data_IF_410388705915
#
_entry.id   IF_410388705915
#
_cell.length_a   1.000
_cell.length_b   1.000
_cell.length_c   1.000
_cell.angle_alpha   90.00
_cell.angle_beta   90.00
_cell.angle_gamma   90.00
#
_symmetry.space_group_name_H-M   'P 1'
#
loop_
_entity.id
_entity.type
_entity.pdbx_description
1 polymer ?
#
# COMPACT_ATOMS: atom_id res chain seq x y z
N UNK A 1 14.69 8.08 11.50
CA UNK A 1 13.70 7.35 11.22
C UNK A 1 12.98 7.68 12.17
N UNK A 2 11.27 7.62 12.05
CA UNK A 2 10.48 7.88 13.36
C UNK A 2 10.47 6.77 14.27
N UNK A 3 10.31 7.00 15.08
CA UNK A 3 9.83 5.63 16.59
C UNK A 3 8.48 5.54 16.59
N UNK A 4 8.47 4.29 17.55
CA UNK A 4 7.35 3.74 17.03
C UNK A 4 6.16 4.70 17.64
N UNK A 5 6.61 5.11 18.87
CA UNK A 5 5.29 6.28 18.98
C UNK A 5 4.65 7.04 18.64
N UNK A 6 5.56 7.75 17.73
CA UNK A 6 5.36 8.91 15.82
C UNK A 6 4.78 8.24 15.06
N UNK A 7 5.32 6.87 14.66
CA UNK A 7 4.52 6.11 13.76
C UNK A 7 3.11 5.86 14.26
N UNK A 8 2.83 5.69 15.67
CA UNK A 8 1.48 5.43 16.49
C UNK A 8 0.42 6.61 16.39
N UNK A 9 1.43 7.49 16.66
CA UNK A 9 0.43 9.27 16.60
C UNK A 9 0.16 9.44 15.13
N UNK A 10 1.02 8.89 14.05
CA UNK A 10 0.41 9.35 12.52
C UNK A 10 -0.91 8.07 12.37
N UNK A 11 -0.91 7.19 12.84
CA UNK A 11 -1.95 6.26 12.19
C UNK A 11 -2.87 6.71 13.47
N UNK A 12 -2.86 7.02 13.98
CA UNK A 12 -4.09 8.11 14.94
C UNK A 12 -4.51 8.93 14.32
N UNK A 13 -3.72 9.82 13.61
CA UNK A 13 -3.93 11.28 12.69
C UNK A 13 -4.82 10.68 11.55
N UNK A 14 -4.31 9.65 10.94
CA UNK A 14 -4.90 8.79 9.87
C UNK A 14 -6.24 8.65 10.00
N UNK A 15 -6.48 7.95 11.54
CA UNK A 15 -7.98 7.05 11.75
C UNK A 15 -8.69 8.63 11.82
N UNK A 16 -8.10 9.48 12.59
CA UNK A 16 -9.13 10.70 12.44
C UNK A 16 -9.58 11.51 11.30
N UNK A 17 -8.44 11.59 10.22
CA UNK A 17 -8.68 11.93 9.06
C UNK A 17 -9.55 10.94 7.84
N UNK A 18 -9.59 9.63 8.12
CA UNK A 18 -10.72 8.70 7.66
C UNK A 18 -12.02 8.65 8.15
N UNK A 19 -12.07 9.89 9.41
CA UNK A 19 -13.68 9.51 10.14
C UNK A 19 -14.09 10.93 9.57
N UNK A 20 -13.67 11.59 8.97
CA UNK A 20 -13.74 13.30 8.40
C UNK A 20 -13.56 13.89 9.31
N UNK A 21 -12.65 13.92 10.34
CA UNK A 21 -11.98 14.41 11.46
C UNK A 21 -10.70 15.43 11.21
N UNK A 22 -10.63 16.46 10.80
CA UNK A 22 -9.61 17.53 10.13
C UNK A 22 -8.76 17.75 11.09
N UNK A 23 -9.01 17.34 12.64
CA UNK A 23 -7.86 17.47 13.66
C UNK A 23 -7.29 16.67 13.37
N UNK A 24 -7.39 15.36 12.48
CA UNK A 24 -5.98 14.46 12.38
C UNK A 24 -4.57 14.85 11.77
N UNK A 25 -4.52 16.12 11.38
CA UNK A 25 -3.67 16.79 10.66
C UNK A 25 -2.80 17.24 11.65
N UNK A 26 -2.90 17.74 13.14
CA UNK A 26 -3.02 17.95 14.43
C UNK A 26 -1.33 17.01 14.66
N UNK A 27 -1.93 15.72 14.07
CA UNK A 27 -0.66 14.49 14.55
C UNK A 27 0.07 13.86 13.60
N UNK A 28 0.05 14.74 12.41
CA UNK A 28 1.28 14.59 11.21
C UNK A 28 1.68 15.43 10.98
N UNK A 29 2.99 15.24 10.77
CA UNK A 29 4.10 16.29 10.09
C UNK A 29 3.88 16.05 8.47
N UNK A 30 3.15 17.58 8.11
CA UNK A 30 2.62 17.60 6.61
C UNK A 30 3.73 18.43 6.47
N UNK A 31 5.38 19.24 7.17
CA UNK A 31 6.06 19.82 6.49
C UNK A 31 6.89 19.22 5.22
N UNK A 32 8.25 19.63 5.04
CA UNK A 32 8.81 19.18 3.83
C UNK A 32 9.68 18.11 4.30
N UNK A 33 10.41 18.19 5.49
CA UNK A 33 10.75 16.91 6.56
C UNK A 33 9.91 16.08 6.84
N UNK A 34 8.81 16.05 6.99
CA UNK A 34 7.20 15.32 7.08
C UNK A 34 7.47 14.38 5.62
N UNK A 35 7.26 15.11 4.58
CA UNK A 35 7.27 14.56 3.24
C UNK A 35 8.14 13.47 3.27
N UNK A 36 9.87 14.11 3.33
CA UNK A 36 11.09 12.95 3.29
C UNK A 36 11.04 11.95 4.45
N UNK A 37 10.39 12.50 5.54
CA UNK A 37 9.96 11.43 6.93
C UNK A 37 9.02 10.39 6.25
N UNK A 38 7.87 10.53 5.88
CA UNK A 38 6.94 9.80 5.26
C UNK A 38 7.07 8.35 4.65
N UNK A 39 8.50 8.76 3.64
CA UNK A 39 9.11 7.33 2.91
C UNK A 39 9.69 6.34 3.75
N UNK A 40 10.15 6.39 5.30
CA UNK A 40 10.46 5.48 5.67
C UNK A 40 9.33 4.66 5.97
N UNK A 41 7.83 4.79 5.67
CA UNK A 41 6.50 3.86 6.02
C UNK A 41 6.87 2.71 5.27
N UNK A 42 7.60 2.85 3.92
CA UNK A 42 8.39 1.32 3.36
C UNK A 42 8.88 -0.09 4.00
N UNK A 43 10.02 1.34 5.29
CA UNK A 43 10.51 -0.13 6.19
C UNK A 43 9.44 -0.46 7.31
N UNK A 44 8.56 0.39 7.75
CA UNK A 44 7.81 -0.28 8.57
C UNK A 44 7.01 -1.27 8.11
N UNK A 45 6.70 -1.15 7.16
CA UNK A 45 6.29 -2.00 5.86
C UNK A 45 6.54 -3.33 5.73
N UNK A 46 7.66 -3.78 5.86
CA UNK A 46 8.90 -4.85 5.17
C UNK A 46 8.56 -5.84 6.20
N UNK A 47 8.15 -6.08 7.48
CA UNK A 47 7.79 -7.46 8.00
C UNK A 47 6.93 -8.20 7.79
N UNK A 48 5.57 -6.45 7.71
CA UNK A 48 4.60 -7.62 6.47
C UNK A 48 4.50 -7.76 5.26
N UNK A 49 5.45 -6.69 4.94
CA UNK A 49 5.52 -7.50 2.85
C UNK A 49 6.41 -8.98 3.02
N UNK A 50 7.53 -8.95 3.89
CA UNK A 50 8.28 -10.41 3.89
C UNK A 50 7.03 -11.45 4.19
N UNK A 51 6.04 -11.55 5.06
CA UNK A 51 4.84 -12.39 5.27
C UNK A 51 4.39 -12.38 3.97
N UNK A 52 4.08 -11.57 3.17
CA UNK A 52 3.24 -11.84 2.02
C UNK A 52 4.11 -12.63 1.00
N UNK A 53 5.48 -11.93 0.82
CA UNK A 53 6.15 -12.64 -0.33
C UNK A 53 6.42 -14.18 -0.10
N UNK A 54 6.76 -14.52 1.46
CA UNK A 54 6.53 -15.66 1.70
C UNK A 54 5.55 -16.58 1.20
N UNK A 55 3.89 -16.02 1.26
CA UNK A 55 3.23 -16.73 0.86
C UNK A 55 3.03 -16.55 -1.05
N UNK A 56 3.13 -15.58 -1.96
CA UNK A 56 3.75 -15.53 -2.94
C UNK A 56 4.20 -16.49 -3.54
N UNK A 57 5.67 -16.96 -2.61
CA UNK A 57 6.76 -17.96 -3.13
C UNK A 57 6.08 -19.81 -2.89
N UNK A 58 4.84 -19.54 -1.80
CA UNK A 58 4.04 -21.00 -1.83
C UNK A 58 3.20 -20.75 -3.47
N UNK A 59 2.45 -20.09 -3.30
CA UNK A 59 2.13 -20.21 -4.36
C UNK A 59 2.57 -20.65 -5.82
N UNK A 60 3.66 -19.31 -6.01
CA UNK A 60 4.33 -20.05 -7.22
C UNK A 60 4.83 -20.98 -7.17
N UNK A 61 5.44 -22.20 -6.03
CA UNK A 61 5.85 -23.45 -5.85
C UNK A 61 4.93 -24.54 -6.16
N UNK A 62 3.60 -23.99 -5.67
CA UNK A 62 2.08 -24.90 -5.64
C UNK A 62 2.36 -25.42 -7.27
N UNK A 63 2.12 -24.58 -7.98
CA UNK A 63 2.09 -24.60 -9.77
C UNK A 63 3.08 -25.01 -10.07
N UNK A 64 4.53 -25.17 -10.06
CA UNK A 64 5.75 -25.41 -10.30
C UNK A 64 6.17 -27.44 -9.90
N UNK A 65 6.66 -27.72 -10.85
CA UNK A 65 7.24 -29.22 -10.78
C UNK A 65 7.56 -29.76 -9.78
N UNK A 66 7.80 -30.60 -8.77
CA UNK A 66 7.97 -30.89 -7.59
C UNK A 66 10.21 -30.89 -7.67
N UNK A 67 10.51 -30.68 -6.66
CA UNK A 67 11.46 -30.01 -6.85
C UNK A 67 12.45 -28.87 -7.29
N UNK A 68 11.18 -27.95 -7.50
CA UNK A 68 11.20 -26.79 -8.07
C UNK A 68 11.95 -25.57 -6.52
N UNK A 69 12.98 -24.95 -6.91
CA UNK A 69 13.01 -24.17 -6.16
C UNK A 69 13.83 -22.31 -5.90
N UNK A 70 13.14 -21.78 -5.16
CA UNK A 70 13.30 -20.41 -5.72
C UNK A 70 14.86 -19.47 -5.02
N UNK A 71 15.56 -18.82 -5.16
CA UNK A 71 16.56 -18.77 -4.30
C UNK A 71 16.00 -16.78 -3.65
N UNK A 72 17.00 -15.90 -3.71
CA UNK A 72 16.65 -15.08 -3.13
C UNK A 72 16.59 -13.65 -3.97
N UNK A 73 16.80 -14.08 -5.38
CA UNK A 73 16.33 -13.18 -6.66
C UNK A 73 14.98 -13.46 -6.54
N UNK A 74 14.05 -13.92 -6.24
CA UNK A 74 13.07 -14.36 -6.69
C UNK A 74 12.09 -13.29 -5.08
N UNK A 75 13.12 -13.15 -4.17
CA UNK A 75 12.33 -11.87 -3.42
C UNK A 75 13.17 -10.40 -3.72
N UNK A 76 14.10 -10.16 -4.30
CA UNK A 76 14.74 -8.82 -5.09
C UNK A 76 13.31 -8.56 -5.83
N UNK A 77 13.27 -9.73 -6.83
CA UNK A 77 11.88 -9.08 -7.94
C UNK A 77 10.47 -8.56 -7.26
N UNK A 78 10.10 -9.36 -5.97
CA UNK A 78 9.06 -9.11 -5.66
C UNK A 78 9.13 -7.54 -4.89
N UNK A 79 10.63 -7.22 -4.28
CA UNK A 79 10.92 -6.13 -3.78
C UNK A 79 10.58 -4.85 -4.39
N UNK A 80 10.97 -5.57 -5.46
CA UNK A 80 11.42 -4.01 -7.28
C UNK A 80 9.67 -4.06 -7.48
N UNK A 81 8.76 -4.99 -7.70
CA UNK A 81 7.67 -4.83 -7.61
C UNK A 81 6.79 -3.96 -6.99
N UNK A 82 7.17 -4.14 -5.68
CA UNK A 82 6.19 -3.43 -4.20
C UNK A 82 6.85 -2.02 -4.89
N UNK A 83 8.16 -1.68 -4.70
CA UNK A 83 9.27 -0.59 -4.63
C UNK A 83 8.30 0.44 -5.80
N UNK A 84 8.14 -0.21 -7.05
CA UNK A 84 7.88 0.55 -7.85
C UNK A 84 6.57 0.62 -8.61
N UNK A 85 5.32 -0.46 -8.26
CA UNK A 85 4.07 0.14 -8.24
C UNK A 85 3.90 0.81 -6.62
N UNK A 86 4.34 1.27 -5.84
CA UNK A 86 4.37 1.74 -4.94
C UNK A 86 4.96 3.76 -5.17
N UNK A 87 5.83 4.02 -5.71
CA UNK A 87 6.04 5.24 -5.77
C UNK A 87 5.69 5.42 -7.61
N UNK A 88 4.75 4.74 -8.02
CA UNK A 88 4.31 5.13 -9.45
C UNK A 88 3.24 6.22 -9.49
N UNK A 89 1.88 5.58 -8.34
CA UNK A 89 1.02 6.73 -7.79
C UNK A 89 1.60 8.25 -7.37
N UNK A 90 2.22 8.18 -6.11
CA UNK A 90 3.47 9.08 -5.93
C UNK A 90 3.75 10.55 -7.40
N UNK A 91 4.30 9.79 -7.81
CA UNK A 91 5.05 9.95 -8.96
C UNK A 91 3.92 11.19 -9.90
N UNK A 92 2.58 9.78 -10.31
CA UNK A 92 1.66 10.68 -10.90
C UNK A 92 0.61 11.80 -10.35
N UNK A 93 0.68 11.73 -9.19
CA UNK A 93 0.39 12.57 -7.85
C UNK A 93 0.81 13.86 -8.22
N UNK A 94 2.17 13.91 -8.07
CA UNK A 94 2.73 14.89 -8.01
C UNK A 94 3.14 15.78 -9.34
N UNK A 95 3.21 15.03 -10.71
CA UNK A 95 2.97 15.05 -12.01
C UNK A 95 1.57 16.30 -12.63
N UNK A 96 1.05 15.39 -11.88
CA UNK A 96 -0.76 15.62 -12.31
C UNK A 96 -1.18 17.02 -11.41
N UNK A 97 -0.34 17.38 -10.52
CA UNK A 97 -0.96 18.18 -9.36
C UNK A 97 -1.10 19.48 -9.64
N UNK A 98 -0.13 19.86 -10.42
CA UNK A 98 0.16 21.68 -11.54
C UNK A 98 -1.26 21.78 -12.68
N UNK A 99 -1.59 20.83 -13.60
CA UNK A 99 -2.66 20.75 -14.70
C UNK A 99 -3.72 20.99 -14.14
N UNK A 100 -3.77 20.11 -12.77
CA UNK A 100 -5.02 19.86 -12.37
C UNK A 100 -5.41 20.73 -11.22
N UNK A 101 -4.36 22.04 -10.90
CA UNK A 101 -4.64 22.54 -9.80
C UNK A 101 -5.24 21.98 -8.42
N UNK A 102 -4.05 21.28 -7.64
CA UNK A 102 -4.00 20.52 -6.68
C UNK A 102 -3.31 20.62 -5.84
N UNK A 103 -1.79 21.13 -6.68
CA UNK A 103 -0.76 21.65 -6.13
C UNK A 103 -0.53 21.66 -4.78
N UNK A 104 -1.00 22.26 -3.70
CA UNK A 104 -1.15 22.63 -1.97
C UNK A 104 -1.83 21.03 -1.48
N UNK A 105 -2.25 20.18 -2.09
CA UNK A 105 -2.61 18.87 -1.45
C UNK A 105 -1.37 17.96 -1.61
N UNK A 106 -0.32 18.10 -2.52
CA UNK A 106 0.70 16.97 -2.87
C UNK A 106 0.94 16.42 -1.51
N UNK A 107 1.64 17.11 -0.92
CA UNK A 107 2.26 16.85 0.43
C UNK A 107 1.55 16.21 1.33
N UNK A 108 0.14 17.06 1.90
CA UNK A 108 -0.86 16.23 2.22
C UNK A 108 -1.40 14.61 1.90
N UNK A 109 -1.27 14.28 0.29
CA UNK A 109 -1.57 13.05 0.22
C UNK A 109 -0.47 12.24 0.06
N UNK A 110 0.62 12.51 -0.42
CA UNK A 110 1.71 11.69 -0.60
C UNK A 110 2.20 11.36 1.19
N UNK A 111 2.07 12.29 2.38
CA UNK A 111 2.31 11.59 3.73
C UNK A 111 1.59 10.96 4.18
N UNK A 112 0.03 11.45 3.81
CA UNK A 112 -0.66 10.61 4.70
C UNK A 112 -1.19 9.42 3.83
N UNK A 113 -0.91 8.98 2.57
CA UNK A 113 -0.98 7.53 2.07
C UNK A 113 0.01 6.79 2.31
N UNK A 114 1.68 7.34 2.26
CA UNK A 114 2.87 6.76 2.71
C UNK A 114 2.13 6.37 4.09
N UNK A 115 2.09 6.92 4.88
CA UNK A 115 1.89 6.15 6.79
C UNK A 115 0.52 5.25 6.67
N UNK A 116 -0.65 5.46 5.51
CA UNK A 116 -1.89 4.79 5.52
C UNK A 116 -1.13 3.17 5.15
N UNK A 117 0.01 2.92 3.90
CA UNK A 117 0.70 1.66 3.29
C UNK A 117 0.89 0.99 4.77
N UNK A 118 1.53 1.27 5.69
CA UNK A 118 1.87 0.77 6.88
C UNK A 118 0.79 -0.32 7.50
N UNK A 119 -0.41 0.21 8.45
CA UNK A 119 -1.78 -0.39 8.49
C UNK A 119 -2.76 -1.52 7.57
N UNK A 120 -2.11 -1.30 6.12
CA UNK A 120 -2.92 -1.92 5.48
C UNK A 120 -1.78 -3.01 4.72
N UNK A 121 -0.69 -3.02 4.82
CA UNK A 121 0.56 -3.73 4.75
C UNK A 121 0.22 -5.04 5.30
N UNK A 122 -0.02 -4.84 7.08
CA UNK A 122 0.01 -5.55 8.15
C UNK A 122 -1.78 -6.40 8.06
N UNK A 123 -2.24 -5.72 7.26
CA UNK A 123 -3.72 -6.02 7.35
C UNK A 123 -3.68 -7.41 6.19
N UNK A 124 -2.90 -7.30 5.28
CA UNK A 124 -2.75 -8.21 4.03
C UNK A 124 -2.00 -9.46 4.15
N UNK A 125 -0.80 -9.38 5.60
CA UNK A 125 -0.41 -10.05 5.58
C UNK A 125 -0.97 -10.99 6.88
N UNK A 126 -2.08 -10.95 6.89
CA UNK A 126 -2.94 -11.35 7.76
C UNK A 126 -3.40 -13.32 7.24
N UNK A 127 -4.18 -12.60 5.93
CA UNK A 127 -4.63 -13.56 4.64
C UNK A 127 -3.22 -14.44 4.51
N UNK A 128 -2.40 -13.82 4.66
CA UNK A 128 -0.79 -14.71 3.60
C UNK A 128 -0.47 -15.19 5.12
N UNK A 129 -0.30 -15.11 6.57
CA UNK A 129 0.05 -15.43 7.43
C UNK A 129 -0.71 -17.39 7.88
N UNK A 130 -2.13 -16.54 7.53
CA UNK A 130 -2.65 -18.04 7.54
C UNK A 130 -2.87 -19.70 6.31
N UNK A 131 -2.40 -18.73 4.93
CA UNK A 131 -1.62 -19.90 4.22
C UNK A 131 -0.34 -20.43 4.54
N UNK A 132 0.22 -19.32 4.68
CA UNK A 132 1.76 -19.94 5.57
C UNK A 132 1.26 -21.16 6.99
N UNK A 133 0.68 -20.79 7.91
CA UNK A 133 -0.10 -21.85 8.91
C UNK A 133 -0.47 -22.91 8.34
N UNK A 134 -0.89 -23.45 6.93
CA UNK A 134 -1.53 -24.58 6.66
C UNK A 134 -2.98 -24.59 7.29
N UNK A 135 -3.58 -23.38 8.19
CA UNK A 135 -4.41 -23.42 8.71
C UNK A 135 -5.72 -22.08 7.43
N UNK A 136 -6.09 -21.80 6.32
CA UNK A 136 -6.84 -21.38 5.64
C UNK A 136 -6.64 -21.82 4.47
N UNK A 137 -8.03 -22.09 4.25
CA UNK A 137 -7.79 -22.84 2.61
C UNK A 137 -7.89 -21.47 1.78
N UNK A 138 -7.30 -22.42 0.82
CA UNK A 138 -7.19 -20.77 -0.34
C UNK A 138 -8.35 -20.35 -0.90
N UNK A 139 -9.31 -20.53 -0.24
CA UNK A 139 -10.94 -19.50 -0.89
C UNK A 139 -11.04 -18.65 0.22
N UNK A 140 -10.83 -19.01 1.37
CA UNK A 140 -10.90 -18.40 2.54
C UNK A 140 -10.12 -17.55 2.57
N UNK A 141 -8.60 -17.67 2.38
CA UNK A 141 -7.70 -16.84 2.17
C UNK A 141 -7.61 -15.45 0.98
N UNK A 142 -8.44 -15.96 -0.03
CA UNK A 142 -8.65 -14.96 -1.23
C UNK A 142 -9.49 -14.37 -0.76
N UNK A 143 -10.51 -15.01 -0.11
CA UNK A 143 -11.82 -14.08 0.65
C UNK A 143 -11.79 -12.61 1.29
N UNK A 144 -11.00 -12.97 1.99
CA UNK A 144 -10.05 -12.29 3.00
C UNK A 144 -8.97 -11.16 2.50
N UNK A 145 -8.12 -11.88 1.41
CA UNK A 145 -7.98 -10.40 0.74
C UNK A 145 -8.23 -10.27 0.13
N UNK A 146 -9.71 -9.92 -0.37
CA UNK A 146 -10.96 -9.22 -1.32
C UNK A 146 -10.88 -8.69 0.31
N UNK A 147 -12.22 -8.77 1.09
CA UNK A 147 -12.23 -7.89 1.99
C UNK A 147 -11.12 -7.03 2.30
N UNK A 148 -9.96 -7.21 2.83
CA UNK A 148 -8.65 -6.01 2.85
C UNK A 148 -8.42 -5.19 1.84
N UNK A 149 -8.84 -5.49 0.56
CA UNK A 149 -8.42 -4.51 -0.84
C UNK A 149 -9.64 -3.83 -0.73
N UNK A 150 -10.40 -4.56 -0.23
CA UNK A 150 -12.19 -3.37 -0.50
C UNK A 150 -12.03 -2.24 0.56
N UNK A 151 -11.81 -2.52 1.68
CA UNK A 151 -11.47 -2.04 2.90
C UNK A 151 -10.35 -0.65 2.81
N UNK A 152 -9.43 -1.46 2.00
CA UNK A 152 -7.76 -0.51 1.75
C UNK A 152 -8.39 0.79 0.65
N UNK A 153 -9.36 0.18 -0.17
CA UNK A 153 -10.25 1.59 -1.33
C UNK A 153 -11.21 2.07 -0.41
N UNK A 154 -11.59 1.64 0.33
CA UNK A 154 -12.90 2.60 1.24
C UNK A 154 -12.42 3.78 2.31
N UNK A 155 -11.17 3.24 3.24
CA UNK A 155 -10.07 4.06 3.65
C UNK A 155 -9.47 4.83 3.29
N UNK A 156 -9.03 4.64 1.85
CA UNK A 156 -8.05 5.53 0.98
C UNK A 156 -9.09 6.21 0.44
N UNK A 157 -10.47 5.79 -0.23
CA UNK A 157 -11.20 7.30 -0.48
C UNK A 157 -11.64 8.27 0.48
N UNK A 158 -11.86 7.65 1.88
CA UNK A 158 -12.13 8.35 3.04
C UNK A 158 -11.23 9.39 3.76
N UNK A 159 -9.91 8.64 2.95
CA UNK A 159 -8.85 10.01 3.71
C UNK A 159 -8.85 11.15 2.47
N UNK A 160 -8.60 10.57 1.44
CA UNK A 160 -8.91 11.22 0.61
C UNK A 160 -9.78 12.39 0.40
N UNK A 161 -11.19 12.25 0.79
CA UNK A 161 -12.28 12.83 0.51
C UNK A 161 -12.29 13.71 1.74
N UNK A 162 -11.64 13.50 2.79
CA UNK A 162 -11.40 14.53 3.99
C UNK A 162 -10.31 15.70 3.67
N UNK A 163 -8.91 14.93 2.85
CA UNK A 163 -7.61 15.77 2.43
C UNK A 163 -8.18 16.89 1.53
N UNK A 164 -9.27 16.36 0.45
CA UNK A 164 -9.92 17.23 -0.82
C UNK A 164 -10.59 18.09 -0.01
N UNK A 165 -11.07 18.69 0.45
CA UNK A 165 -12.29 19.18 1.76
C UNK A 165 -13.22 18.65 1.48
N UNK A 166 -13.92 17.15 1.34
CA UNK A 166 -15.28 16.90 0.74
C UNK A 166 -15.12 17.02 -0.36
N UNK A 167 -14.25 17.23 -1.79
CA UNK A 167 -14.57 17.54 -2.79
C UNK A 167 -14.71 15.61 -3.36
N UNK A 168 -15.61 15.03 -3.62
CA UNK A 168 -16.14 13.58 -4.13
C UNK A 168 -15.52 13.61 -4.84
N UNK A 169 -15.58 14.47 -6.71
CA UNK A 169 -14.79 13.97 -7.85
C UNK A 169 -13.34 13.64 -7.73
N UNK A 170 -12.54 14.92 -6.83
CA UNK A 170 -11.19 14.87 -7.02
C UNK A 170 -10.42 13.77 -5.52
N UNK A 171 -11.39 13.06 -4.97
CA UNK A 171 -11.39 12.53 -3.90
C UNK A 171 -11.21 10.59 -4.73
N UNK A 172 -12.51 10.57 -4.77
CA UNK A 172 -12.54 9.58 -6.66
C UNK A 172 -11.34 9.23 -7.38
N UNK A 173 -11.08 10.23 -8.21
CA UNK A 173 -9.91 10.43 -9.29
C UNK A 173 -8.08 9.95 -8.25
N UNK A 174 -8.42 10.51 -7.20
CA UNK A 174 -6.74 10.51 -6.45
C UNK A 174 -7.07 9.01 -6.22
N UNK A 175 -8.20 8.49 -5.58
CA UNK A 175 -8.15 7.31 -5.07
C UNK A 175 -8.36 6.10 -6.55
N UNK A 176 -8.50 6.32 -7.40
CA UNK A 176 -8.51 5.67 -8.91
C UNK A 176 -7.06 5.64 -9.08
N UNK A 177 -6.15 7.19 -9.00
CA UNK A 177 -4.73 6.57 -9.71
C UNK A 177 -4.05 6.12 -8.79
N UNK A 178 -4.45 6.08 -8.10
CA UNK A 178 -3.62 5.87 -6.60
C UNK A 178 -3.56 3.80 -6.99
N UNK A 179 -4.58 3.16 -7.08
CA UNK A 179 -5.45 2.15 -7.45
C UNK A 179 -4.74 1.62 -8.83
N UNK A 180 -5.59 2.26 -9.91
CA UNK A 180 -5.48 1.22 -10.79
C UNK A 180 -4.22 1.11 -11.27
N UNK A 181 -3.51 2.62 -12.06
CA UNK A 181 -1.98 1.85 -12.25
C UNK A 181 -0.84 1.47 -11.57
N UNK A 182 -0.91 1.27 -9.92
CA UNK A 182 -0.14 0.61 -9.06
C UNK A 182 -0.59 -1.33 -9.34
N UNK A 183 -1.55 -1.17 -9.63
CA UNK A 183 -2.62 -2.67 -9.89
C UNK A 183 -1.68 -3.35 -10.88
N UNK A 184 -2.34 -2.26 -12.03
CA UNK A 184 -1.77 -2.61 -13.82
C UNK A 184 -0.24 -3.09 -13.78
N UNK A 185 0.23 -1.89 -13.57
CA UNK A 185 1.97 -2.08 -13.03
C UNK A 185 2.52 -3.31 -12.35
N UNK A 186 2.05 -3.75 -11.33
CA UNK A 186 2.11 -4.86 -10.03
C UNK A 186 1.91 -6.11 -11.02
N UNK A 187 0.76 -6.07 -11.62
CA UNK A 187 0.64 -7.32 -12.28
C UNK A 187 1.21 -7.43 -13.94
N UNK A 188 1.57 -6.38 -14.37
CA UNK A 188 2.62 -6.17 -15.59
C UNK A 188 4.16 -6.76 -14.77
N UNK A 189 4.60 -5.90 -14.54
CA UNK A 189 6.19 -6.28 -13.41
C UNK A 189 5.98 -8.21 -12.81
N UNK A 190 4.73 -8.27 -12.75
CA UNK A 190 4.88 -9.87 -11.96
C UNK A 190 4.83 -10.80 -12.87
N UNK A 191 4.41 -10.35 -14.51
CA UNK A 191 4.64 -11.60 -15.42
C UNK A 191 6.14 -11.43 -15.90
N UNK A 192 6.02 -10.10 -16.54
CA UNK A 192 7.68 -9.90 -16.59
C UNK A 192 9.02 -10.53 -16.21
N UNK A 193 8.24 -10.47 -14.87
CA UNK A 193 9.73 -11.26 -13.91
C UNK A 193 9.81 -12.65 -13.86
N UNK A 194 8.42 -13.25 -14.04
CA UNK A 194 7.82 -14.69 -13.92
C UNK A 194 7.53 -14.78 -12.76
N UNK A 195 7.21 -13.96 -11.90
CA UNK A 195 6.67 -14.76 -10.54
C UNK A 195 5.38 -14.91 -10.51
N UNK A 196 4.23 -15.33 -11.66
CA UNK A 196 3.45 -16.04 -12.04
C UNK A 196 3.44 -16.98 -12.66
N UNK A 197 2.89 -18.14 -12.45
CA UNK A 197 2.92 -19.29 -13.10
C UNK A 197 2.26 -19.31 -14.45
N UNK A 198 3.08 -19.98 -15.06
CA UNK A 198 1.98 -19.13 -16.57
C UNK A 198 1.28 -20.66 -17.00
#
# INVERSE_FOLDING_TARGET
MPLLDEVLAYIKGLWLLIQGNREGYSWLDISEGGLWRSFTAILWSLPAMAVSWASWRLYYLSAMPSGTTVGIGFFLKLLIVDLVSWLLPIVLVAALSRPLGFGPLVVPVIVTTNWLSVPLSYAMAIPAALLLLARGGHQLTALLSLIVLVAGVVLLFRLLRTITGNQNLLASALTALYLLPSMMLAQYLQYFFGLIPG
#
